data_IF_213913695813
#
_entry.id   IF_213913695813
#
_cell.length_a   1.000
_cell.length_b   1.000
_cell.length_c   1.000
_cell.angle_alpha   90.00
_cell.angle_beta   90.00
_cell.angle_gamma   90.00
#
_symmetry.space_group_name_H-M   'P 1'
#
loop_
_entity.id
_entity.type
_entity.pdbx_description
1 polymer ?
#
# COMPACT_ATOMS: atom_id res chain seq x y z
N UNK A 1 -0.80 -1.33 -8.09
CA UNK A 1 -1.02 -2.19 -6.58
C UNK A 1 -1.33 -1.25 -5.24
N UNK A 2 -2.76 -1.95 -5.06
CA UNK A 2 -2.77 -1.38 -3.04
C UNK A 2 -2.56 -1.68 -2.52
N UNK A 3 -2.08 -0.73 -1.52
CA UNK A 3 -1.52 -1.09 -0.48
C UNK A 3 -2.11 -0.44 0.66
N UNK A 4 -2.31 -0.92 2.32
CA UNK A 4 -2.73 -0.31 3.15
C UNK A 4 -1.43 -0.64 4.20
N UNK A 5 -1.21 0.58 4.97
CA UNK A 5 -0.38 0.50 6.16
C UNK A 5 -1.16 -0.60 7.39
N UNK A 6 -0.05 -1.24 7.65
CA UNK A 6 -0.69 -2.33 9.04
C UNK A 6 -1.13 -1.04 10.15
N UNK A 7 -1.98 -1.24 11.22
CA UNK A 7 -2.42 -0.40 12.13
C UNK A 7 -1.64 0.25 12.97
N UNK A 8 -1.16 1.85 13.43
CA UNK A 8 -0.39 2.04 14.12
C UNK A 8 1.19 2.49 13.03
N UNK A 9 1.19 1.92 11.78
CA UNK A 9 2.38 2.10 11.30
C UNK A 9 2.37 3.60 10.51
N UNK A 10 3.59 4.38 10.18
CA UNK A 10 3.82 5.32 9.41
C UNK A 10 4.68 4.83 8.14
N UNK A 11 4.20 4.98 7.30
CA UNK A 11 4.66 4.23 5.94
C UNK A 11 5.02 5.86 5.01
N UNK A 12 6.29 5.77 4.82
CA UNK A 12 5.99 7.01 3.77
C UNK A 12 5.96 6.35 2.21
N UNK A 13 5.39 7.62 1.32
CA UNK A 13 5.79 7.28 -0.06
C UNK A 13 6.65 7.87 -0.76
N UNK A 14 7.47 7.37 -1.40
CA UNK A 14 8.45 7.69 -1.74
C UNK A 14 8.54 8.63 -3.42
N UNK A 15 7.37 8.22 -3.77
CA UNK A 15 6.42 8.93 -5.49
C UNK A 15 5.54 10.00 -4.85
N UNK A 16 5.39 10.41 -3.93
CA UNK A 16 4.76 11.40 -3.38
C UNK A 16 5.53 12.41 -2.25
N UNK A 17 6.24 11.91 -1.32
CA UNK A 17 6.76 12.65 -0.18
C UNK A 17 5.75 12.68 0.35
N UNK A 18 4.67 11.89 0.82
CA UNK A 18 3.85 12.01 1.86
C UNK A 18 3.71 10.72 2.63
N UNK A 19 2.65 10.84 3.68
CA UNK A 19 2.58 8.90 4.13
C UNK A 19 1.80 8.58 3.88
N UNK A 20 1.68 7.01 3.73
CA UNK A 20 0.74 6.02 3.14
C UNK A 20 -0.81 6.58 3.99
N UNK A 21 -1.26 6.91 3.37
CA UNK A 21 -2.96 6.96 4.40
C UNK A 21 -3.12 5.50 4.96
N UNK A 22 -3.85 5.99 6.04
CA UNK A 22 -4.89 4.42 6.53
C UNK A 22 -5.47 3.63 6.32
N UNK A 23 -6.40 4.35 5.10
CA UNK A 23 -7.47 3.57 4.11
C UNK A 23 -6.42 3.18 2.88
N UNK A 24 -4.87 3.00 2.87
CA UNK A 24 -4.38 2.81 1.39
C UNK A 24 -4.34 3.88 0.52
N UNK A 25 -3.71 3.28 -0.18
CA UNK A 25 -3.42 4.27 -2.00
C UNK A 25 -2.96 3.19 -2.95
N UNK A 26 -3.52 3.39 -4.11
CA UNK A 26 -2.70 2.45 -5.16
C UNK A 26 -1.52 3.06 -5.82
N UNK A 27 -0.18 2.26 -5.86
CA UNK A 27 1.00 3.07 -5.96
C UNK A 27 2.05 2.10 -7.01
N UNK A 28 2.82 2.42 -7.88
CA UNK A 28 3.55 1.36 -8.97
C UNK A 28 4.25 0.03 -7.54
N UNK A 29 4.07 -1.39 -8.64
CA UNK A 29 4.94 -2.61 -7.73
C UNK A 29 6.56 -2.04 -7.88
N UNK A 30 6.94 -1.61 -7.35
CA UNK A 30 8.59 -1.75 -6.98
C UNK A 30 8.90 -2.21 -5.90
N UNK A 31 10.58 -2.26 -5.63
CA UNK A 31 10.76 -2.95 -4.79
C UNK A 31 10.88 -2.38 -3.86
N UNK A 32 10.64 -1.41 -3.33
CA UNK A 32 10.09 -0.44 -2.13
C UNK A 32 9.33 -1.02 -1.46
N UNK A 33 7.87 -1.20 -2.30
CA UNK A 33 6.87 -1.76 -1.48
C UNK A 33 6.62 -3.08 -1.16
N UNK A 34 7.13 -3.63 -2.48
CA UNK A 34 7.70 -4.81 -2.13
C UNK A 34 8.33 -5.88 -0.68
N UNK A 35 9.25 -4.48 -0.44
CA UNK A 35 10.24 -4.99 0.85
C UNK A 35 9.32 -4.47 1.76
N UNK A 36 8.62 -3.16 2.06
CA UNK A 36 7.46 -2.67 3.54
C UNK A 36 6.60 -4.30 3.16
N UNK A 37 6.25 -4.67 2.05
CA UNK A 37 4.80 -6.11 2.53
C UNK A 37 5.61 -7.11 2.98
N UNK A 38 7.14 -7.73 2.31
CA UNK A 38 8.21 -8.64 3.19
C UNK A 38 8.26 -8.04 4.66
N UNK A 39 8.48 -7.14 5.05
CA UNK A 39 8.83 -6.36 6.49
C UNK A 39 7.31 -6.40 7.62
N UNK A 40 6.33 -6.51 6.95
CA UNK A 40 5.01 -6.15 7.59
C UNK A 40 4.52 -5.40 7.78
N UNK A 41 5.04 -4.46 7.23
CA UNK A 41 4.67 -2.69 7.64
C UNK A 41 3.58 -2.52 6.62
N UNK A 42 3.01 -2.82 5.40
CA UNK A 42 1.68 -2.83 4.37
C UNK A 42 1.54 -3.81 4.13
N UNK A 43 0.26 -4.57 3.86
CA UNK A 43 -0.33 -5.27 3.37
C UNK A 43 -0.98 -4.78 1.68
N UNK A 44 -0.81 -6.21 0.85
CA UNK A 44 -1.39 -5.72 -0.46
C UNK A 44 -2.84 -6.11 -0.48
N UNK A 45 -3.78 -5.23 -0.44
CA UNK A 45 -5.24 -5.29 -1.01
C UNK A 45 -5.10 -5.87 -2.06
N UNK A 46 -6.30 -7.39 -2.55
CA UNK A 46 -6.57 -7.70 -4.03
C UNK A 46 -8.06 -6.80 -4.42
N UNK A 47 -7.61 -5.61 -4.27
CA UNK A 47 -8.54 -4.94 -5.67
C UNK A 47 -9.36 -6.07 -6.42
N UNK A 48 -10.10 -6.95 -5.74
CA UNK A 48 -11.10 -7.84 -7.02
C UNK A 48 -12.14 -6.89 -7.17
N UNK A 49 -12.00 -6.68 -8.80
CA UNK A 49 -12.77 -6.02 -9.69
C UNK A 49 -13.85 -6.26 -9.14
N UNK A 50 -14.61 -5.10 -8.36
CA UNK A 50 -16.55 -4.72 -8.47
C UNK A 50 -16.50 -5.02 -9.63
N UNK A 51 -17.95 -6.22 -9.88
CA UNK A 51 -18.11 -6.72 -11.17
C UNK A 51 -18.69 -5.44 -11.35
N UNK A 52 -18.53 -4.76 -12.64
CA UNK A 52 -19.22 -3.65 -12.80
C UNK A 52 -20.77 -4.53 -13.15
N UNK A 53 -21.96 -4.00 -12.65
CA UNK A 53 -23.27 -4.26 -13.57
C UNK A 53 -24.65 -3.39 -13.84
#
# INVERSE_FOLDING_TARGET
>A
MFVKPLKGRSVPDPARGDLLPSDGRNVEESSYWLRRIAAGDVVRVKQDKAKES
#
